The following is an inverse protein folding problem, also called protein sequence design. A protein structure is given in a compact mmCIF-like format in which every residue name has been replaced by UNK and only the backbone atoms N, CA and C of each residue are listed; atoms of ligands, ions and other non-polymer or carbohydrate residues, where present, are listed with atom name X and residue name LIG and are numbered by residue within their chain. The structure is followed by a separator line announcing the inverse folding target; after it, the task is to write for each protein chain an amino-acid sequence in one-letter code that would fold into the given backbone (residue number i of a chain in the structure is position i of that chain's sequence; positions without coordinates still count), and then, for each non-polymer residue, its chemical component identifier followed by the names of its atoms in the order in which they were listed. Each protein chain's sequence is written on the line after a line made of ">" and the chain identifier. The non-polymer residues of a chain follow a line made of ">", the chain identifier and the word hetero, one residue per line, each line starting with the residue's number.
data_IF_290678622758
#
_entry.id   IF_290678622758
#
_cell.length_a   1.000
_cell.length_b   1.000
_cell.length_c   1.000
_cell.angle_alpha   90.00
_cell.angle_beta   90.00
_cell.angle_gamma   90.00
#
_symmetry.space_group_name_H-M   'P 1'
#
loop_
_entity.id
_entity.type
_entity.pdbx_description
1 polymer ?
#
# COMPACT_ATOMS: atom_id res chain seq x y z
N UNK A 1 3.26 -1.06 -17.59
CA UNK A 1 4.44 -2.00 -16.70
C UNK A 1 4.49 -3.54 -17.74
N UNK A 2 5.75 -3.61 -18.88
CA UNK A 2 5.55 -4.36 -19.90
C UNK A 2 6.51 -5.82 -18.85
N UNK A 3 7.12 -5.52 -17.66
CA UNK A 3 7.47 -6.40 -17.11
C UNK A 3 6.75 -7.06 -15.75
N UNK A 4 5.69 -6.80 -15.67
CA UNK A 4 4.66 -6.97 -14.74
C UNK A 4 3.60 -8.07 -14.65
N UNK A 5 3.89 -9.44 -14.15
CA UNK A 5 2.94 -10.25 -14.35
C UNK A 5 1.41 -10.06 -13.22
N UNK A 6 2.12 -9.65 -12.36
CA UNK A 6 1.35 -9.64 -11.42
C UNK A 6 1.27 -8.57 -10.40
N UNK A 7 0.95 -8.33 -9.51
CA UNK A 7 1.00 -7.70 -8.09
C UNK A 7 0.17 -7.91 -7.33
N UNK A 8 0.74 -8.86 -6.04
CA UNK A 8 -0.05 -9.24 -5.02
C UNK A 8 0.18 -8.66 -3.41
N UNK A 9 -0.33 -7.68 -3.28
CA UNK A 9 -0.83 -6.87 -1.94
C UNK A 9 -0.70 -7.78 -1.09
N UNK A 10 -0.08 -7.86 0.57
CA UNK A 10 -0.42 -8.72 1.58
C UNK A 10 -0.76 -7.42 2.60
N UNK A 11 -1.72 -7.17 2.86
CA UNK A 11 -2.28 -6.08 4.22
C UNK A 11 -2.66 -6.85 5.35
N UNK A 12 -1.95 -6.62 6.29
CA UNK A 12 -2.20 -6.51 7.71
C UNK A 12 -2.50 -5.51 8.47
N UNK A 13 -3.93 -5.14 9.26
CA UNK A 13 -4.10 -3.95 9.84
C UNK A 13 -4.20 -4.84 10.93
N UNK A 14 -3.47 -3.85 12.19
CA UNK A 14 -3.24 -4.43 13.68
C UNK A 14 -3.84 -2.96 15.09
N UNK A 15 -4.61 -4.00 15.50
CA UNK A 15 -5.13 -2.33 16.70
C UNK A 15 -4.11 -2.18 17.38
N UNK A 16 -3.49 -0.67 17.73
CA UNK A 16 -2.66 -0.41 18.24
C UNK A 16 -3.02 1.24 19.54
N UNK A 17 -3.01 1.23 20.85
CA UNK A 17 -3.64 2.34 21.33
C UNK A 17 -4.38 3.47 20.89
N UNK A 18 -5.91 2.76 20.20
CA UNK A 18 -6.97 3.62 20.07
C UNK A 18 -6.98 4.43 18.46
N UNK A 19 -5.81 3.41 17.74
CA UNK A 19 -6.00 3.28 16.12
C UNK A 19 -5.15 2.10 16.00
N UNK A 20 -4.76 1.89 14.63
CA UNK A 20 -3.80 1.36 14.02
C UNK A 20 -2.91 0.91 13.43
N UNK A 21 -1.78 0.13 13.51
CA UNK A 21 -0.55 -0.33 12.47
C UNK A 21 -0.95 -0.50 10.95
N UNK A 22 -0.83 -0.08 10.30
CA UNK A 22 -1.47 -0.75 8.98
C UNK A 22 0.49 -1.28 8.71
N UNK A 23 0.61 -2.77 8.54
CA UNK A 23 1.32 -3.05 7.56
C UNK A 23 1.27 -3.43 6.06
N UNK A 24 2.00 -3.21 5.22
CA UNK A 24 1.75 -3.27 3.55
C UNK A 24 3.06 -4.41 2.70
N UNK A 25 2.90 -5.29 2.83
CA UNK A 25 3.73 -5.93 1.91
C UNK A 25 3.63 -6.08 0.00
N UNK A 26 4.27 -5.59 -0.84
CA UNK A 26 4.04 -5.67 -2.46
C UNK A 26 4.83 -6.51 -2.82
N UNK A 27 4.22 -7.79 -3.76
CA UNK A 27 5.21 -7.91 -4.41
C UNK A 27 5.11 -8.27 -6.05
N UNK A 28 5.71 -7.93 -6.43
CA UNK A 28 6.12 -7.78 -7.65
C UNK A 28 6.27 -9.08 -8.57
N UNK A 29 5.42 -9.55 -8.80
CA UNK A 29 5.86 -10.58 -9.76
C UNK A 29 6.07 -10.44 -11.48
N UNK A 30 7.39 -10.57 -11.79
CA UNK A 30 8.02 -9.99 -13.06
C UNK A 30 8.41 -11.26 -13.75
N UNK A 31 7.80 -10.90 -15.29
CA UNK A 31 7.70 -11.53 -16.33
C UNK A 31 9.51 -11.80 -16.28
N UNK A 32 9.94 -13.04 -16.87
CA UNK A 32 11.76 -12.98 -16.51
C UNK A 32 12.70 -12.48 -15.63
N UNK A 33 13.39 -12.30 -16.11
CA UNK A 33 14.47 -11.53 -15.06
C UNK A 33 14.17 -9.89 -14.51
N UNK A 34 14.11 -9.09 -15.39
CA UNK A 34 13.19 -7.98 -15.64
C UNK A 34 12.73 -7.01 -14.03
N UNK A 35 13.24 -6.47 -13.26
CA UNK A 35 12.29 -5.62 -12.12
C UNK A 35 12.48 -4.12 -11.98
N UNK A 36 10.95 -3.42 -11.67
CA UNK A 36 11.10 -2.69 -11.08
C UNK A 36 11.94 -1.50 -10.92
N UNK A 37 12.33 -0.42 -11.15
CA UNK A 37 13.85 -0.23 -10.90
C UNK A 37 13.47 0.78 -8.91
N UNK A 38 14.19 1.08 -8.28
CA UNK A 38 13.92 1.24 -7.14
C UNK A 38 13.33 2.82 -6.78
N UNK A 39 13.74 3.74 -8.10
CA UNK A 39 12.74 4.77 -8.13
C UNK A 39 11.33 4.88 -8.41
N UNK A 40 11.12 3.58 -9.02
CA UNK A 40 9.70 3.37 -9.33
C UNK A 40 8.87 3.20 -8.35
N UNK A 41 9.55 2.01 -7.44
CA UNK A 41 9.39 1.16 -6.15
C UNK A 41 8.73 2.49 -5.48
N UNK A 42 9.60 3.54 -4.92
CA UNK A 42 9.48 4.52 -3.94
C UNK A 42 8.55 5.54 -4.49
N UNK A 43 8.19 6.24 -5.77
CA UNK A 43 7.16 6.35 -5.94
C UNK A 43 6.10 5.72 -5.58
N UNK A 44 5.77 4.60 -5.89
CA UNK A 44 4.67 3.41 -5.52
C UNK A 44 4.30 3.68 -4.19
N UNK A 45 5.49 3.62 -3.07
CA UNK A 45 5.37 3.26 -1.98
C UNK A 45 5.00 4.80 -1.61
N UNK A 46 5.40 5.72 -1.80
CA UNK A 46 4.25 7.30 -1.53
C UNK A 46 3.09 7.77 -1.86
N UNK A 47 2.55 7.07 -2.50
CA UNK A 47 1.60 6.78 -3.04
C UNK A 47 0.75 5.99 -2.54
N UNK A 48 1.17 4.93 -2.13
CA UNK A 48 0.48 3.64 -1.07
C UNK A 48 0.12 4.51 0.20
N UNK A 49 1.52 5.03 0.88
CA UNK A 49 0.95 6.01 1.82
C UNK A 49 0.23 7.21 1.87
N UNK A 50 0.24 7.99 0.89
CA UNK A 50 -0.68 9.14 0.85
C UNK A 50 -2.02 8.94 0.45
N UNK A 51 -2.61 7.32 0.12
CA UNK A 51 -3.72 6.50 0.02
C UNK A 51 -4.34 6.22 1.39
N UNK A 52 -3.13 5.95 1.85
CA UNK A 52 -3.89 5.32 3.31
C UNK A 52 -4.39 6.64 4.43
N UNK A 53 -3.16 7.54 4.58
CA UNK A 53 -3.44 8.56 5.07
C UNK A 53 -4.76 9.30 4.93
N UNK A 54 -5.09 9.71 3.50
CA UNK A 54 -6.06 9.98 2.97
C UNK A 54 -7.76 9.27 3.47
N UNK A 55 -7.48 7.68 3.68
CA UNK A 55 -8.63 7.19 3.98
C UNK A 55 -8.99 6.65 5.41
N UNK A 56 -7.36 6.87 6.47
CA UNK A 56 -7.36 7.21 7.82
C UNK A 56 -8.57 8.59 8.05
N UNK A 57 -7.84 9.67 7.26
CA UNK A 57 -8.35 11.10 8.00
C UNK A 57 -9.92 10.97 7.54
N UNK A 58 -10.35 10.23 6.29
CA UNK A 58 -11.76 10.36 6.11
C UNK A 58 -12.81 9.52 6.76
N UNK A 59 -12.33 8.38 7.44
CA UNK A 59 -12.62 7.76 8.67
C UNK A 59 -12.68 8.63 10.02
N UNK A 60 -11.80 9.05 9.94
CA UNK A 60 -12.15 10.05 11.02
C UNK A 60 -12.75 11.10 11.03
N UNK A 61 -13.04 12.03 10.18
CA UNK A 61 -14.17 12.40 9.87
C UNK A 61 -15.83 12.43 9.48
N UNK A 62 -15.83 10.80 9.36
CA UNK A 62 -17.30 10.28 9.07
C UNK A 62 -16.85 9.32 9.82
N UNK A 63 -17.01 9.42 11.25
CA UNK A 63 -17.25 8.41 12.30
C UNK A 63 -18.52 7.47 12.52
N UNK A 64 -19.66 7.86 11.20
CA UNK A 64 -20.81 7.54 11.47
C UNK A 64 -21.05 6.30 10.24
N UNK A 65 -19.55 6.26 9.29
CA UNK A 65 -19.69 5.32 8.21
C UNK A 65 -19.19 3.62 7.99
N UNK A 66 -18.53 3.68 9.34
CA UNK A 66 -17.42 2.44 9.58
C UNK A 66 -17.38 2.45 11.09
#
# INVERSE_FOLDING_TARGET
>A
MGILDSITHHIKVVPCDGGSKFKQTVIYNCKGSDKPSEEILKAEKEIYEKTYKAIEAYGAAHPESY
#
